data_IF_487885921731
#
_entry.id   IF_487885921731
#
_cell.length_a   1.000
_cell.length_b   1.000
_cell.length_c   1.000
_cell.angle_alpha   90.00
_cell.angle_beta   90.00
_cell.angle_gamma   90.00
#
_symmetry.space_group_name_H-M   'P 1'
#
loop_
_entity.id
_entity.type
_entity.pdbx_description
1 polymer ?
#
# COMPACT_ATOMS: atom_id res chain seq x y z
N UNK A 1 -23.96 20.60 -57.35
CA UNK A 1 -22.69 20.30 -56.77
C UNK A 1 -22.42 20.85 -55.60
N UNK A 2 -22.89 22.31 -55.14
CA UNK A 2 -21.89 22.96 -53.94
C UNK A 2 -22.85 22.63 -52.85
N UNK A 3 -23.98 22.51 -52.85
CA UNK A 3 -25.11 22.04 -51.72
C UNK A 3 -24.80 21.01 -51.53
N UNK A 4 -24.48 19.44 -51.81
CA UNK A 4 -24.00 18.28 -51.37
C UNK A 4 -22.73 18.31 -50.89
N UNK A 5 -21.81 19.53 -51.53
CA UNK A 5 -20.24 19.79 -50.47
C UNK A 5 -20.45 19.96 -49.07
N UNK A 6 -21.54 21.29 -49.14
CA UNK A 6 -22.00 21.18 -47.64
C UNK A 6 -22.41 20.60 -46.87
N UNK A 7 -22.99 19.68 -47.57
CA UNK A 7 -24.14 18.61 -46.68
C UNK A 7 -22.86 17.40 -46.13
N UNK A 8 -22.40 17.17 -46.91
CA UNK A 8 -20.87 16.18 -46.25
C UNK A 8 -19.92 16.69 -45.75
N UNK A 9 -19.46 18.24 -45.53
CA UNK A 9 -18.40 18.88 -44.83
C UNK A 9 -19.45 19.22 -42.97
N UNK A 10 -20.88 18.70 -43.09
CA UNK A 10 -21.77 19.15 -42.17
C UNK A 10 -21.70 17.58 -41.47
N UNK A 11 -21.91 16.59 -42.21
CA UNK A 11 -22.14 15.14 -42.07
C UNK A 11 -20.55 14.64 -41.31
N UNK A 12 -19.33 14.88 -41.74
CA UNK A 12 -18.33 14.87 -41.41
C UNK A 12 -17.92 15.65 -40.42
N UNK A 13 -18.29 17.07 -39.93
CA UNK A 13 -18.07 17.41 -38.60
C UNK A 13 -19.22 17.00 -37.65
N UNK A 14 -20.18 16.80 -37.58
CA UNK A 14 -21.14 15.92 -36.60
C UNK A 14 -20.21 14.30 -36.16
N UNK A 15 -19.80 13.70 -37.51
CA UNK A 15 -19.00 12.45 -36.75
C UNK A 15 -17.88 12.33 -36.19
N UNK A 16 -17.06 13.15 -36.27
CA UNK A 16 -15.74 14.09 -35.64
C UNK A 16 -16.66 14.32 -34.55
N UNK A 17 -17.05 15.11 -34.08
CA UNK A 17 -17.47 15.46 -32.37
C UNK A 17 -18.20 14.14 -31.69
N UNK A 18 -18.55 13.00 -32.25
CA UNK A 18 -19.37 11.92 -31.88
C UNK A 18 -18.10 11.17 -31.38
N UNK A 19 -17.48 10.83 -32.45
CA UNK A 19 -16.00 10.31 -32.29
C UNK A 19 -14.99 11.00 -31.31
N UNK A 20 -15.16 12.06 -30.82
CA UNK A 20 -14.24 12.52 -29.48
C UNK A 20 -14.62 12.95 -28.04
N UNK A 21 -15.96 11.77 -27.93
CA UNK A 21 -16.39 11.32 -26.97
C UNK A 21 -15.32 10.49 -26.08
N UNK A 22 -13.97 10.48 -25.98
CA UNK A 22 -13.13 9.61 -25.25
C UNK A 22 -13.76 8.94 -24.05
N UNK A 23 -13.77 7.73 -23.95
CA UNK A 23 -14.48 7.54 -22.42
C UNK A 23 -13.44 8.44 -21.50
N UNK A 24 -13.83 8.74 -20.44
CA UNK A 24 -13.08 9.30 -19.22
C UNK A 24 -12.54 7.67 -18.68
N UNK A 25 -11.39 7.77 -18.19
CA UNK A 25 -10.40 6.72 -17.65
C UNK A 25 -10.76 6.13 -16.85
N UNK A 26 -11.20 5.01 -16.82
CA UNK A 26 -11.62 3.89 -15.36
C UNK A 26 -11.49 4.04 -14.49
N UNK A 27 -10.57 4.51 -14.21
CA UNK A 27 -9.01 4.37 -13.48
C UNK A 27 -7.84 5.68 -13.55
N UNK A 28 -7.76 6.02 -11.88
CA UNK A 28 -6.73 7.05 -12.32
C UNK A 28 -5.44 6.83 -12.70
N UNK A 29 -5.13 8.09 -13.19
CA UNK A 29 -3.84 7.71 -14.33
C UNK A 29 -2.78 7.37 -13.49
N UNK A 30 -2.64 7.92 -12.24
CA UNK A 30 -1.24 7.39 -11.19
C UNK A 30 -1.73 6.02 -10.32
N UNK A 31 -2.58 4.95 -10.53
CA UNK A 31 -2.96 3.96 -10.38
C UNK A 31 -1.42 2.62 -10.07
N UNK A 32 -1.37 2.63 -9.00
CA UNK A 32 -0.14 1.79 -9.21
C UNK A 32 -0.72 0.24 -8.98
N UNK A 33 -0.47 -0.54 -9.69
CA UNK A 33 -1.41 -1.36 -9.89
C UNK A 33 -0.17 -2.73 -9.35
N UNK A 34 -0.41 -4.00 -8.90
CA UNK A 34 0.44 -4.95 -8.19
C UNK A 34 1.82 -5.17 -8.97
N UNK A 35 1.32 -5.57 -10.09
CA UNK A 35 2.47 -5.65 -10.64
C UNK A 35 3.91 -4.63 -11.00
N UNK A 36 3.41 -3.31 -10.66
CA UNK A 36 4.47 -2.04 -10.23
C UNK A 36 5.11 -2.36 -9.02
N UNK A 37 3.86 -2.58 -7.87
CA UNK A 37 4.21 -2.57 -6.67
C UNK A 37 5.58 -3.80 -6.37
N UNK A 38 5.66 -4.92 -6.70
CA UNK A 38 6.37 -6.29 -6.60
C UNK A 38 7.21 -6.41 -8.27
N UNK A 39 7.85 -5.65 -8.79
CA UNK A 39 8.20 -5.11 -10.40
C UNK A 39 9.87 -5.69 -9.54
N UNK A 40 10.39 -7.00 -10.32
CA UNK A 40 11.84 -7.39 -10.02
C UNK A 40 12.79 -6.38 -10.43
N UNK A 41 12.71 -5.53 -11.36
CA UNK A 41 13.29 -4.57 -11.79
C UNK A 41 13.59 -3.13 -11.10
N UNK A 42 12.09 -2.55 -10.02
CA UNK A 42 12.41 -1.68 -9.30
C UNK A 42 13.18 -1.72 -7.94
N UNK A 43 14.47 -1.19 -8.24
CA UNK A 43 15.13 -0.94 -7.67
C UNK A 43 15.38 0.00 -6.32
N UNK A 44 14.37 0.38 -6.79
CA UNK A 44 13.88 1.73 -5.41
C UNK A 44 13.01 1.36 -4.42
N UNK A 45 11.83 0.46 -5.24
CA UNK A 45 11.10 -0.03 -4.02
C UNK A 45 9.81 0.41 -3.01
N UNK A 46 9.91 1.79 -3.70
CA UNK A 46 9.19 2.60 -2.44
C UNK A 46 7.85 2.24 -2.11
N UNK A 47 7.07 1.68 -3.52
CA UNK A 47 5.63 1.06 -3.93
C UNK A 47 5.71 0.10 -3.11
N UNK A 48 6.76 -1.28 -2.71
CA UNK A 48 6.70 -2.18 -2.29
C UNK A 48 6.57 -2.03 -0.29
N UNK A 49 7.12 -0.94 0.11
CA UNK A 49 7.87 -0.45 1.32
C UNK A 49 6.28 0.38 1.35
N UNK A 50 5.58 1.10 1.19
CA UNK A 50 4.76 1.43 1.34
C UNK A 50 3.30 0.54 1.42
N UNK A 51 3.58 -0.21 0.80
CA UNK A 51 2.59 -1.80 0.65
C UNK A 51 2.80 -2.40 1.84
N UNK A 52 3.80 -2.65 2.57
CA UNK A 52 4.33 -3.36 3.70
C UNK A 52 4.38 -2.78 4.70
N UNK A 53 3.82 -1.13 4.46
CA UNK A 53 3.44 -0.32 5.73
C UNK A 53 2.18 -0.05 5.69
N UNK A 54 1.49 -0.49 4.72
CA UNK A 54 0.13 -0.06 4.77
C UNK A 54 -0.70 -1.34 5.40
N UNK A 55 0.31 -2.89 5.57
CA UNK A 55 -0.47 -3.67 6.03
C UNK A 55 -0.11 -4.14 7.30
N UNK A 56 1.08 -3.16 7.83
CA UNK A 56 1.31 -2.93 9.38
C UNK A 56 0.38 -1.91 9.87
N UNK A 57 0.06 -0.84 9.25
CA UNK A 57 -1.05 0.15 9.61
C UNK A 57 -2.40 -0.14 10.01
N UNK A 58 -2.64 -1.73 9.21
CA UNK A 58 -3.86 -2.18 9.57
C UNK A 58 -4.21 -3.67 10.31
N UNK A 59 -2.70 -4.42 10.70
CA UNK A 59 -2.58 -4.97 11.41
C UNK A 59 -2.71 -4.72 12.55
N UNK A 60 -3.77 -5.39 13.23
CA UNK A 60 -4.83 -5.75 14.42
C UNK A 60 -3.31 -5.63 15.34
N UNK A 61 -3.06 -5.51 17.01
CA UNK A 61 -2.41 -5.67 17.84
C UNK A 61 -2.69 -7.06 18.23
N UNK A 62 -1.94 -8.07 17.65
CA UNK A 62 -2.24 -9.47 17.74
C UNK A 62 -0.90 -9.63 18.47
N UNK A 63 -1.16 -10.69 19.78
CA UNK A 63 0.14 -11.54 19.98
C UNK A 63 0.52 -10.41 20.73
N UNK A 64 0.07 -10.39 22.15
CA UNK A 64 0.69 -10.00 23.64
C UNK A 64 1.25 -8.36 23.74
N UNK A 65 0.84 -8.11 24.75
CA UNK A 65 0.52 -6.84 25.05
C UNK A 65 2.13 -6.24 26.20
N UNK A 66 2.98 -6.77 26.37
CA UNK A 66 3.94 -6.36 28.05
C UNK A 66 4.31 -5.61 27.05
N UNK A 67 3.66 -3.85 27.60
CA UNK A 67 4.10 -2.68 27.18
C UNK A 67 4.26 -1.85 25.69
N UNK A 68 3.47 -3.07 24.91
CA UNK A 68 3.63 -2.32 23.63
C UNK A 68 4.72 -3.02 22.85
N UNK A 69 5.26 -4.08 23.36
CA UNK A 69 6.40 -4.45 22.82
C UNK A 69 6.04 -5.97 21.83
N UNK A 70 6.39 -5.78 20.35
CA UNK A 70 5.91 -7.03 19.87
C UNK A 70 6.74 -8.28 19.81
N UNK A 71 6.06 -9.73 20.51
CA UNK A 71 6.87 -10.36 20.43
C UNK A 71 7.28 -11.34 18.99
N UNK A 72 7.55 -12.38 18.85
CA UNK A 72 8.04 -12.94 17.83
C UNK A 72 6.70 -14.12 17.23
N UNK A 73 6.09 -14.38 18.74
CA UNK A 73 5.25 -15.52 19.05
C UNK A 73 4.20 -15.22 19.96
N UNK A 74 3.04 -15.68 19.57
CA UNK A 74 1.64 -15.56 20.60
C UNK A 74 2.01 -16.40 21.54
N UNK A 75 2.96 -17.45 22.03
CA UNK A 75 3.47 -18.54 22.93
C UNK A 75 4.04 -17.50 24.35
N UNK A 76 4.26 -17.94 25.71
CA UNK A 76 4.96 -17.80 26.54
C UNK A 76 6.18 -18.16 26.18
N UNK A 77 6.51 -18.74 25.17
CA UNK A 77 8.08 -18.89 25.09
C UNK A 77 8.68 -17.58 24.00
N UNK A 78 7.71 -16.67 23.67
CA UNK A 78 8.09 -16.08 22.72
C UNK A 78 9.13 -14.37 23.15
N UNK A 79 10.02 -14.38 22.58
CA UNK A 79 11.06 -13.19 22.45
C UNK A 79 11.08 -11.91 21.96
N UNK A 80 11.42 -11.30 22.39
CA UNK A 80 11.22 -9.57 22.13
C UNK A 80 12.53 -9.18 20.95
N UNK A 81 11.38 -8.12 19.73
CA UNK A 81 12.59 -8.07 18.81
C UNK A 81 12.97 -6.87 19.54
N UNK A 82 13.12 -6.34 20.79
CA UNK A 82 14.18 -5.21 21.33
C UNK A 82 14.96 -5.53 22.49
N UNK A 83 15.79 -5.34 21.80
CA UNK A 83 17.06 -5.86 22.81
C UNK A 83 17.27 -4.29 23.94
N UNK A 84 16.95 -4.59 25.34
CA UNK A 84 17.28 -3.49 26.14
C UNK A 84 17.49 -4.02 27.77
N UNK A 85 18.18 -3.60 28.17
CA UNK A 85 18.20 -4.30 29.80
C UNK A 85 16.76 -3.69 30.31
N UNK A 86 16.34 -2.57 29.95
CA UNK A 86 14.93 -1.52 30.52
C UNK A 86 13.42 -2.20 29.63
N UNK A 87 13.48 -2.94 28.54
CA UNK A 87 12.56 -4.18 28.29
C UNK A 87 12.27 -4.20 28.88
N UNK A 88 10.24 -4.58 29.53
CA UNK A 88 9.46 -5.13 30.47
C UNK A 88 10.16 -7.21 29.91
N UNK A 89 10.14 -7.33 29.02
CA UNK A 89 10.10 -8.34 28.56
C UNK A 89 12.12 -9.49 28.94
N UNK A 90 12.66 -8.36 28.57
CA UNK A 90 14.09 -8.88 29.33
C UNK A 90 14.12 -8.99 30.83
N UNK A 91 13.33 -7.94 31.27
CA UNK A 91 13.51 -8.16 33.36
C UNK A 91 12.49 -8.70 33.69
N UNK A 92 11.42 -9.37 32.63
CA UNK A 92 10.60 -10.69 33.04
C UNK A 92 11.52 -11.68 32.93
N UNK A 93 11.82 -11.94 31.50
CA UNK A 93 12.32 -13.35 31.35
C UNK A 93 14.00 -13.79 31.92
N UNK A 94 14.79 -12.84 32.43
CA UNK A 94 16.14 -12.74 33.01
C UNK A 94 15.66 -12.18 34.66
N UNK A 95 14.37 -12.67 35.08
CA UNK A 95 13.82 -11.88 36.67
C UNK A 95 15.01 -11.15 37.44
N UNK A 96 15.17 -9.97 36.26
CA UNK A 96 16.29 -9.02 37.40
C UNK A 96 15.15 -8.07 37.58
N UNK A 97 14.46 -8.70 38.84
CA UNK A 97 13.23 -7.73 39.43
C UNK A 97 14.85 -7.48 40.59
N UNK A 98 14.62 -5.39 40.56
CA UNK A 98 15.01 -4.76 42.00
C UNK A 98 14.18 -5.05 43.37
N UNK A 99 14.21 -5.43 43.80
CA UNK A 99 13.19 -5.12 45.43
C UNK A 99 13.91 -3.96 45.94
N UNK A 100 13.08 -2.88 45.99
CA UNK A 100 12.95 -1.73 47.38
C UNK A 100 12.65 -1.87 48.22
#
# INVERSE_FOLDING_TARGET
MKKYKIIILFLSGIICVVASCKKYEQFPVDKVTINYVFDSKDSAGVNAQAYLYGIYGRLKFGHNRVGGDYLDAASDDAISSAAGATNSVTILSTAAYNSY
#
